data_IF_288070995474
#
_entry.id   IF_288070995474
#
_cell.length_a   1.000
_cell.length_b   1.000
_cell.length_c   1.000
_cell.angle_alpha   90.00
_cell.angle_beta   90.00
_cell.angle_gamma   90.00
#
_symmetry.space_group_name_H-M   'P 1'
#
loop_
_entity.id
_entity.type
_entity.pdbx_description
1 polymer ?
#
# COMPACT_ATOMS: atom_id res chain seq x y z
N UNK A 1 8.95 1.13 22.35
CA UNK A 1 7.89 1.04 20.99
C UNK A 1 7.44 -0.39 21.01
N UNK A 2 6.31 -0.39 20.30
CA UNK A 2 5.29 -1.68 20.30
C UNK A 2 5.72 -2.18 18.52
N UNK A 3 6.40 -3.34 18.85
CA UNK A 3 6.33 -4.39 17.98
C UNK A 3 5.50 -4.57 17.18
N UNK A 4 5.69 -4.29 15.57
CA UNK A 4 4.34 -4.23 14.66
C UNK A 4 4.87 -5.71 14.17
N UNK A 5 3.81 -6.93 14.24
CA UNK A 5 4.17 -8.21 13.75
C UNK A 5 3.64 -7.94 12.07
N UNK A 6 4.23 -7.44 11.34
CA UNK A 6 3.80 -7.16 9.77
C UNK A 6 3.91 -8.08 9.09
N UNK A 7 2.67 -8.98 8.00
CA UNK A 7 2.47 -10.23 7.20
C UNK A 7 3.98 -9.79 6.40
N UNK A 8 4.63 -11.13 5.41
CA UNK A 8 5.83 -10.66 4.88
C UNK A 8 5.00 -10.46 3.48
N UNK A 9 5.24 -9.50 2.93
CA UNK A 9 5.15 -9.22 1.72
C UNK A 9 5.21 -10.08 0.31
N UNK A 10 4.31 -11.04 -0.14
CA UNK A 10 4.88 -11.68 -1.12
C UNK A 10 3.92 -10.85 -2.57
N UNK A 11 4.04 -11.55 -3.77
CA UNK A 11 3.90 -11.25 -4.73
C UNK A 11 2.11 -11.02 -5.11
N UNK A 12 1.36 -12.36 -4.78
CA UNK A 12 0.01 -12.66 -4.42
C UNK A 12 -0.59 -11.70 -3.82
N UNK A 13 0.20 -11.61 -2.42
CA UNK A 13 -0.43 -10.74 -1.72
C UNK A 13 -0.41 -8.96 -2.14
N UNK A 14 0.96 -8.60 -2.53
CA UNK A 14 0.76 -7.04 -3.19
C UNK A 14 -0.06 -6.93 -3.77
N UNK A 15 -0.92 -7.66 -4.88
CA UNK A 15 -1.32 -7.64 -6.00
C UNK A 15 -2.65 -8.01 -5.40
N UNK A 16 -3.16 -8.37 -4.58
CA UNK A 16 -4.55 -8.30 -3.60
C UNK A 16 -4.51 -7.01 -3.03
N UNK A 17 -3.82 -6.84 -1.94
CA UNK A 17 -3.92 -5.21 -1.21
C UNK A 17 -4.15 -4.20 -2.59
N UNK A 18 -3.21 -4.21 -3.61
CA UNK A 18 -3.27 -2.59 -4.56
C UNK A 18 -5.03 -3.26 -5.53
N UNK A 19 -5.51 -4.37 -5.64
CA UNK A 19 -6.79 -4.71 -5.50
C UNK A 19 -8.06 -3.77 -4.83
N UNK A 20 -7.80 -4.42 -3.67
CA UNK A 20 -8.35 -3.91 -2.90
C UNK A 20 -8.23 -2.05 -1.93
N UNK A 21 -6.95 -1.88 -2.60
CA UNK A 21 -6.83 -0.43 -2.70
C UNK A 21 -7.77 0.40 -3.61
N UNK A 22 -8.32 -0.01 -4.37
CA UNK A 22 -8.64 0.44 -5.71
C UNK A 22 -7.78 0.72 -6.55
N UNK A 23 -6.58 0.11 -6.83
CA UNK A 23 -5.05 1.18 -7.66
C UNK A 23 -5.26 0.48 -8.87
N UNK A 24 -5.35 0.37 -9.95
CA UNK A 24 -4.78 0.21 -11.08
C UNK A 24 -2.80 0.12 -10.74
N UNK A 25 -2.09 -0.80 -11.98
CA UNK A 25 -0.80 -1.30 -11.74
C UNK A 25 -0.22 0.40 -12.07
N UNK A 26 -0.61 0.88 -12.92
CA UNK A 26 0.12 2.17 -13.06
C UNK A 26 -0.33 3.11 -12.07
N UNK A 27 -1.46 3.40 -11.43
CA UNK A 27 -1.44 3.95 -10.00
C UNK A 27 -0.82 3.64 -9.47
N UNK A 28 -0.35 2.40 -8.72
CA UNK A 28 0.25 1.81 -7.67
C UNK A 28 1.84 2.50 -8.22
N UNK A 29 2.22 2.00 -9.20
CA UNK A 29 3.80 2.35 -9.42
C UNK A 29 3.85 3.66 -9.84
N UNK A 30 3.33 5.04 -9.79
CA UNK A 30 2.99 6.35 -9.74
C UNK A 30 3.06 6.56 -8.24
N UNK A 31 1.90 5.63 -7.27
CA UNK A 31 2.06 6.70 -6.07
C UNK A 31 3.70 5.96 -5.22
N UNK A 32 4.19 5.17 -5.78
CA UNK A 32 4.79 4.24 -5.14
C UNK A 32 6.49 4.56 -5.55
N UNK A 33 6.54 5.50 -6.20
CA UNK A 33 7.63 5.90 -7.34
C UNK A 33 8.65 4.86 -8.08
N UNK A 34 7.63 4.08 -8.51
CA UNK A 34 8.57 3.03 -9.55
C UNK A 34 8.13 3.03 -10.97
N UNK A 35 8.65 2.35 -11.74
CA UNK A 35 8.36 2.50 -12.74
C UNK A 35 7.31 1.29 -13.26
N UNK A 36 6.31 0.93 -13.67
CA UNK A 36 4.60 0.11 -14.21
C UNK A 36 5.54 -1.06 -14.62
N UNK A 37 6.75 -1.19 -14.98
CA UNK A 37 7.57 -2.56 -15.15
C UNK A 37 8.28 -3.31 -13.87
N UNK A 38 8.57 -2.27 -12.76
CA UNK A 38 9.61 -2.60 -11.89
C UNK A 38 8.29 -3.05 -10.74
N UNK A 39 6.69 -2.48 -10.51
CA UNK A 39 5.74 -2.66 -9.93
C UNK A 39 5.33 -4.07 -10.43
N UNK A 40 4.82 -4.12 -12.14
CA UNK A 40 4.78 -5.66 -12.05
C UNK A 40 5.55 -6.85 -12.16
N UNK A 41 7.04 -6.53 -12.07
CA UNK A 41 7.51 -7.66 -11.34
C UNK A 41 7.65 -7.70 -10.21
N UNK A 42 7.39 -6.84 -9.09
CA UNK A 42 7.01 -7.27 -7.44
C UNK A 42 5.63 -7.64 -7.44
N UNK A 43 4.71 -7.67 -8.22
CA UNK A 43 3.53 -8.74 -8.10
C UNK A 43 3.29 -9.94 -8.77
N UNK A 44 4.51 -10.41 -9.56
CA UNK A 44 4.61 -11.98 -10.01
C UNK A 44 5.82 -12.02 -10.21
N UNK A 45 7.21 -11.66 -9.05
CA UNK A 45 8.65 -12.22 -8.83
C UNK A 45 8.41 -12.57 -7.70
N UNK A 46 9.31 -13.33 -7.03
CA UNK A 46 8.95 -13.98 -5.63
C UNK A 46 9.81 -13.39 -4.66
N UNK A 47 10.90 -13.12 -5.39
CA UNK A 47 12.45 -12.57 -5.05
C UNK A 47 12.48 -11.36 -4.86
N UNK A 48 10.86 -10.48 -5.64
CA UNK A 48 11.20 -9.36 -5.65
C UNK A 48 10.01 -8.52 -5.02
N UNK A 49 9.47 -9.67 -4.71
CA UNK A 49 7.99 -9.09 -3.38
C UNK A 49 8.60 -8.61 -2.09
N UNK A 50 9.53 -9.24 -2.28
CA UNK A 50 10.38 -8.79 -0.47
C UNK A 50 11.32 -7.56 -1.12
N UNK A 51 11.20 -6.94 -1.77
CA UNK A 51 11.61 -5.81 -2.04
C UNK A 51 10.86 -4.20 -1.67
N UNK A 52 9.73 -4.91 -1.48
CA UNK A 52 9.10 -3.13 -0.91
C UNK A 52 9.59 -3.52 0.11
N UNK A 53 10.18 -1.90 0.62
CA UNK A 53 10.64 -1.54 2.00
C UNK A 53 9.40 -1.37 3.15
N UNK A 54 9.85 -2.03 4.00
CA UNK A 54 8.59 -2.42 5.14
C UNK A 54 7.94 -0.91 5.44
N UNK A 55 8.09 0.52 5.09
CA UNK A 55 6.91 1.34 5.18
C UNK A 55 6.29 1.53 3.88
N UNK A 56 7.22 0.93 2.79
CA UNK A 56 6.02 0.90 1.55
C UNK A 56 5.07 -0.18 1.53
N UNK A 57 5.00 -0.97 2.26
CA UNK A 57 4.28 -2.51 2.78
C UNK A 57 3.27 -1.59 3.72
N UNK A 58 3.84 -1.15 4.21
CA UNK A 58 2.62 -0.44 5.68
C UNK A 58 1.66 -0.06 4.86
N UNK A 59 2.15 1.24 3.66
CA UNK A 59 1.36 2.36 3.25
C UNK A 59 0.37 1.54 2.89
N UNK A 60 0.47 0.24 1.48
CA UNK A 60 0.13 -0.53 0.63
C UNK A 60 -1.18 -1.06 1.24
N UNK A 61 -0.81 -1.73 2.88
CA UNK A 61 -1.88 -1.99 3.84
C UNK A 61 -2.58 -1.17 4.58
N UNK A 62 -1.95 0.13 4.90
CA UNK A 62 -3.11 1.40 5.26
C UNK A 62 -4.38 1.60 3.87
N UNK A 63 -3.54 1.42 2.85
CA UNK A 63 -4.39 1.88 1.53
C UNK A 63 -5.36 1.34 1.10
N UNK A 64 -5.04 -0.46 1.22
CA UNK A 64 -5.87 -1.44 1.21
C UNK A 64 -7.08 -1.68 2.33
N UNK A 65 -6.90 -0.77 3.68
CA UNK A 65 -7.57 -1.12 5.08
C UNK A 65 -7.26 -2.44 5.37
N UNK A 66 -6.11 -3.04 5.52
CA UNK A 66 -5.89 -4.30 6.11
C UNK A 66 -4.20 -3.92 6.73
N UNK A 67 -3.88 -2.79 7.56
CA UNK A 67 -3.22 -2.52 7.79
C UNK A 67 -3.33 -2.93 9.47
N UNK A 68 -2.74 -3.89 10.25
CA UNK A 68 -2.87 -4.76 11.54
C UNK A 68 -2.80 -3.97 12.91
N UNK A 69 -2.90 -2.58 12.84
CA UNK A 69 -2.56 -1.77 13.66
C UNK A 69 -3.31 -0.25 13.71
N UNK A 70 -3.57 0.03 12.16
CA UNK A 70 -3.70 1.68 12.31
C UNK A 70 -5.00 1.53 11.16
N UNK A 71 -5.72 2.90 10.69
CA UNK A 71 -6.38 2.83 9.73
C UNK A 71 -6.53 4.24 9.28
N UNK A 72 -6.67 4.12 7.99
CA UNK A 72 -6.55 5.23 7.16
C UNK A 72 -7.87 5.88 7.16
N UNK A 73 -7.55 7.24 7.74
CA UNK A 73 -8.77 8.57 7.48
C UNK A 73 -9.25 9.78 7.00
N UNK A 74 -9.66 9.99 6.16
CA UNK A 74 -10.18 11.39 6.17
C UNK A 74 -9.97 11.92 7.04
N UNK A 75 -8.65 13.63 6.62
CA UNK A 75 -8.38 14.60 7.62
C UNK A 75 -10.18 15.50 7.41
N UNK A 76 -10.52 15.37 8.60
CA UNK A 76 -11.84 16.02 8.81
C UNK A 76 -11.20 17.68 8.08
N UNK A 77 -11.40 18.41 7.06
CA UNK A 77 -11.69 19.61 6.71
C UNK A 77 -13.11 19.78 7.64
N UNK A 78 -13.10 20.85 8.48
CA UNK A 78 -13.80 21.56 8.95
C UNK A 78 -14.41 22.29 7.68
N UNK A 79 -15.67 22.08 7.09
CA UNK A 79 -16.15 22.52 6.59
C UNK A 79 -17.70 23.15 7.29
N UNK A 80 -17.09 24.98 7.58
CA UNK A 80 -17.77 25.90 8.56
C UNK A 80 -16.91 27.08 8.17
N UNK A 81 -17.41 27.41 7.27
CA UNK A 81 -17.72 28.87 6.91
C UNK A 81 -19.35 29.68 6.33
N UNK A 82 -19.84 29.30 7.43
CA UNK A 82 -21.27 30.35 6.91
C UNK A 82 -21.09 31.46 7.02
N UNK A 83 -21.19 32.68 6.41
CA UNK A 83 -21.36 34.12 6.86
C UNK A 83 -22.78 34.27 7.24
#
# INVERSE_FOLDING_TARGET
>A
MKILNLPVPTPGRIRELRRAAGLSQEQAAERFDYSLRVWQTKECSPDKASNLRQGEYELLLLLAGHHPAFLLTALETKSGIKT
#
